data_IF_963950656323
#
_entry.id   IF_963950656323
#
_cell.length_a   1.000
_cell.length_b   1.000
_cell.length_c   1.000
_cell.angle_alpha   90.00
_cell.angle_beta   90.00
_cell.angle_gamma   90.00
#
_symmetry.space_group_name_H-M   'P 1'
#
loop_
_entity.id
_entity.type
_entity.pdbx_description
1 polymer ?
#
# COMPACT_ATOMS: atom_id res chain seq x y z
N UNK A 1 5.86 39.12 -36.80
CA UNK A 1 6.47 40.11 -36.88
C UNK A 1 8.26 39.19 -37.47
N UNK A 2 8.62 39.58 -38.71
CA UNK A 2 9.76 38.76 -39.07
C UNK A 2 10.87 38.60 -38.16
N UNK A 3 11.35 38.07 -38.26
CA UNK A 3 12.91 37.96 -36.91
C UNK A 3 13.70 39.01 -37.01
N UNK A 4 14.08 39.41 -38.34
CA UNK A 4 14.64 40.67 -38.58
C UNK A 4 14.15 42.13 -37.63
N UNK A 5 13.05 42.30 -37.83
CA UNK A 5 11.76 43.17 -36.83
C UNK A 5 12.09 42.80 -35.32
N UNK A 6 12.03 41.60 -34.76
CA UNK A 6 12.34 41.66 -33.46
C UNK A 6 13.28 41.88 -32.99
N UNK A 7 15.01 41.60 -33.50
CA UNK A 7 16.17 41.87 -33.53
C UNK A 7 16.57 43.40 -33.53
N UNK A 8 15.55 44.10 -33.84
CA UNK A 8 15.84 45.75 -34.16
C UNK A 8 15.12 46.16 -33.21
N UNK A 9 13.87 45.59 -33.07
CA UNK A 9 13.24 46.30 -31.49
C UNK A 9 13.80 45.69 -30.38
N UNK A 10 14.21 44.75 -29.83
CA UNK A 10 15.44 44.36 -28.76
C UNK A 10 16.23 45.36 -28.85
N UNK A 11 17.19 45.43 -30.07
CA UNK A 11 18.19 46.41 -30.03
C UNK A 11 17.81 47.90 -29.77
N UNK A 12 16.76 48.07 -30.19
CA UNK A 12 16.29 49.80 -29.40
C UNK A 12 15.85 49.84 -28.21
N UNK A 13 14.83 48.98 -27.70
CA UNK A 13 14.18 49.16 -26.27
C UNK A 13 15.63 48.70 -25.40
N UNK A 14 16.93 47.67 -26.06
CA UNK A 14 17.99 47.48 -24.95
C UNK A 14 18.63 48.65 -24.91
N UNK A 15 19.03 50.03 -25.95
CA UNK A 15 19.44 51.04 -25.64
C UNK A 15 18.39 52.18 -24.61
N UNK A 16 17.02 52.46 -24.78
CA UNK A 16 16.37 52.72 -23.92
C UNK A 16 16.59 52.43 -22.77
N UNK A 17 16.61 51.28 -22.36
CA UNK A 17 16.86 50.72 -21.03
C UNK A 17 18.05 50.76 -20.43
N UNK A 18 18.95 50.91 -21.01
CA UNK A 18 20.82 51.19 -21.00
C UNK A 18 20.62 52.76 -20.18
N UNK A 19 19.65 53.90 -20.65
CA UNK A 19 19.36 55.03 -20.26
C UNK A 19 18.78 55.36 -18.92
N UNK A 20 17.76 54.55 -19.19
CA UNK A 20 16.34 54.68 -18.51
C UNK A 20 15.62 52.98 -18.06
N UNK A 21 16.06 52.59 -16.75
CA UNK A 21 16.27 51.02 -17.00
C UNK A 21 14.65 50.83 -16.38
N UNK A 22 14.38 51.80 -15.69
CA UNK A 22 12.52 51.61 -15.54
C UNK A 22 11.91 51.98 -16.97
N UNK A 23 12.26 52.45 -18.09
CA UNK A 23 11.59 52.71 -19.29
C UNK A 23 10.29 51.78 -19.68
N UNK A 24 9.16 51.90 -19.27
CA UNK A 24 7.68 51.02 -19.09
C UNK A 24 7.62 50.73 -20.75
N UNK A 25 7.80 51.72 -21.64
CA UNK A 25 7.55 51.08 -22.99
C UNK A 25 8.76 50.03 -23.28
N UNK A 26 9.70 50.66 -23.36
CA UNK A 26 11.02 49.68 -24.07
C UNK A 26 10.99 48.05 -22.69
N UNK A 27 10.62 48.07 -21.70
CA UNK A 27 10.32 46.80 -20.56
C UNK A 27 9.15 46.06 -21.40
N UNK A 28 7.81 46.73 -21.84
CA UNK A 28 6.99 46.08 -22.69
C UNK A 28 7.47 45.57 -23.90
N UNK A 29 7.73 46.23 -24.67
CA UNK A 29 8.29 45.87 -26.29
C UNK A 29 8.80 44.49 -25.71
N UNK A 30 10.32 44.15 -24.96
CA UNK A 30 10.90 43.83 -24.91
C UNK A 30 10.19 41.69 -24.04
N UNK A 31 9.20 42.41 -23.02
CA UNK A 31 8.28 42.03 -22.49
C UNK A 31 7.63 40.42 -23.35
N UNK A 32 7.36 41.52 -24.05
CA UNK A 32 6.12 40.82 -25.07
C UNK A 32 6.65 40.01 -26.17
N UNK A 33 8.22 39.91 -26.69
CA UNK A 33 8.89 39.51 -27.57
C UNK A 33 9.15 38.17 -26.77
N UNK A 34 9.73 38.51 -25.50
CA UNK A 34 10.18 36.96 -25.11
C UNK A 34 9.09 36.27 -24.74
N UNK A 35 8.01 36.68 -24.13
CA UNK A 35 6.89 35.92 -24.16
C UNK A 35 6.22 35.03 -25.26
N UNK A 36 6.14 35.64 -26.30
CA UNK A 36 6.23 35.50 -27.32
C UNK A 36 7.20 34.30 -28.12
N UNK A 37 8.17 34.32 -27.65
CA UNK A 37 9.31 33.68 -27.56
C UNK A 37 9.83 32.62 -26.81
N UNK A 38 8.65 32.49 -25.71
CA UNK A 38 8.81 31.71 -24.29
C UNK A 38 9.96 31.61 -23.74
N UNK A 39 10.75 32.91 -23.37
CA UNK A 39 11.87 33.04 -22.90
C UNK A 39 11.33 33.25 -21.50
N UNK A 40 10.88 32.81 -20.88
CA UNK A 40 10.14 33.03 -19.87
C UNK A 40 11.03 34.00 -18.28
N UNK A 41 12.32 33.62 -18.13
CA UNK A 41 13.07 33.84 -17.78
C UNK A 41 13.14 35.31 -18.12
N UNK A 42 13.49 36.02 -18.97
CA UNK A 42 13.81 37.86 -19.65
C UNK A 42 12.21 38.31 -19.76
N UNK A 43 11.25 37.27 -19.92
CA UNK A 43 9.85 37.79 -20.07
C UNK A 43 9.33 38.49 -18.54
N UNK A 44 9.76 37.33 -17.60
CA UNK A 44 9.47 37.33 -16.18
C UNK A 44 10.36 38.94 -15.55
N UNK A 45 11.45 38.92 -15.96
CA UNK A 45 12.30 40.23 -15.63
C UNK A 45 11.54 41.47 -16.45
N UNK A 46 11.18 41.48 -17.36
CA UNK A 46 10.71 42.22 -18.21
C UNK A 46 9.46 43.08 -17.36
N UNK A 47 8.46 41.86 -16.89
CA UNK A 47 7.44 42.52 -16.28
C UNK A 47 7.60 43.00 -14.81
N UNK A 48 8.29 42.48 -14.61
CA UNK A 48 8.01 42.48 -12.97
C UNK A 48 8.49 44.11 -12.22
N UNK A 49 9.36 45.01 -13.25
CA UNK A 49 9.11 46.59 -12.76
C UNK A 49 7.69 47.00 -12.96
N UNK A 50 7.15 46.18 -14.44
CA UNK A 50 5.86 47.20 -14.77
C UNK A 50 4.91 47.10 -14.08
N UNK A 51 4.95 46.06 -12.49
CA UNK A 51 3.93 46.03 -11.62
C UNK A 51 3.82 47.17 -10.87
N UNK A 52 4.77 47.72 -10.36
CA UNK A 52 5.48 48.99 -10.05
C UNK A 52 4.71 50.02 -10.25
N UNK A 53 4.13 50.19 -11.48
CA UNK A 53 3.53 51.14 -12.20
C UNK A 53 2.37 50.63 -12.96
N UNK A 54 1.44 49.98 -12.31
CA UNK A 54 -0.07 49.51 -12.64
C UNK A 54 -0.74 50.66 -12.65
N UNK A 55 -0.60 51.48 -11.55
CA UNK A 55 -2.01 53.07 -11.08
C UNK A 55 -1.89 53.98 -11.99
N UNK A 56 -0.50 53.87 -13.01
CA UNK A 56 -1.11 54.54 -14.37
C UNK A 56 -1.80 53.96 -16.24
N UNK A 57 -1.69 53.08 -15.99
CA UNK A 57 -2.25 52.36 -16.45
C UNK A 57 -3.71 52.01 -16.88
N UNK A 58 -4.19 51.89 -18.24
CA UNK A 58 -5.70 51.18 -18.27
C UNK A 58 -5.94 49.67 -17.97
N UNK A 59 -7.37 49.24 -17.36
CA UNK A 59 -7.39 48.18 -16.81
C UNK A 59 -6.96 46.86 -18.10
N UNK A 60 -7.51 47.08 -19.27
CA UNK A 60 -6.86 46.61 -20.51
C UNK A 60 -5.42 45.72 -20.33
N UNK A 61 -4.47 47.26 -20.31
CA UNK A 61 -2.76 46.92 -20.25
C UNK A 61 -2.37 46.52 -18.60
N UNK A 62 -3.09 46.41 -17.40
CA UNK A 62 -3.37 45.92 -16.27
C UNK A 62 -3.41 44.85 -16.29
N UNK A 63 -4.21 44.47 -16.95
CA UNK A 63 -4.74 42.73 -16.90
C UNK A 63 -3.64 42.09 -17.84
N UNK A 64 -3.02 42.43 -19.04
CA UNK A 64 -2.09 41.85 -19.84
C UNK A 64 -0.69 41.40 -19.37
N UNK A 65 -0.26 42.51 -18.72
CA UNK A 65 0.89 42.81 -17.96
C UNK A 65 1.27 41.72 -16.47
N UNK A 66 -0.01 42.13 -15.79
CA UNK A 66 -0.16 40.89 -14.32
C UNK A 66 -0.36 39.60 -14.77
N UNK A 67 -1.16 38.93 -16.09
CA UNK A 67 -1.61 37.83 -16.79
C UNK A 67 -0.04 37.32 -17.22
N UNK A 68 0.68 38.23 -18.15
CA UNK A 68 2.38 37.70 -18.50
C UNK A 68 2.89 37.56 -17.77
N UNK A 69 3.26 38.17 -16.74
CA UNK A 69 4.20 38.46 -15.11
C UNK A 69 3.67 37.52 -15.07
N UNK A 70 2.53 36.96 -14.23
CA UNK A 70 2.11 35.60 -13.45
C UNK A 70 2.59 34.08 -14.48
N UNK A 71 2.00 33.75 -15.54
CA UNK A 71 2.54 33.26 -16.66
C UNK A 71 3.79 32.78 -16.74
N UNK A 72 4.84 33.91 -16.68
CA UNK A 72 6.62 33.67 -16.99
C UNK A 72 6.39 33.25 -15.38
N UNK A 73 6.10 33.70 -14.53
CA UNK A 73 6.83 33.39 -13.06
C UNK A 73 6.69 32.00 -12.76
N UNK A 74 4.86 31.86 -13.35
CA UNK A 74 4.76 30.10 -12.99
C UNK A 74 5.71 29.39 -13.79
N UNK A 75 6.05 29.44 -14.75
CA UNK A 75 7.30 28.83 -15.51
C UNK A 75 8.61 28.60 -15.45
N UNK A 76 8.61 29.74 -14.54
CA UNK A 76 10.08 29.97 -13.90
C UNK A 76 9.76 28.98 -12.28
N UNK A 77 8.99 28.66 -12.18
CA UNK A 77 8.85 27.86 -10.61
C UNK A 77 8.60 29.00 -9.57
N UNK A 78 8.73 30.24 -9.95
CA UNK A 78 8.26 31.12 -8.56
C UNK A 78 6.78 31.06 -8.09
N UNK A 79 6.34 30.51 -7.84
CA UNK A 79 4.54 30.50 -7.61
C UNK A 79 4.12 31.52 -6.92
N UNK A 80 4.63 32.27 -5.91
CA UNK A 80 4.62 33.33 -5.02
C UNK A 80 4.42 34.05 -6.36
N UNK A 81 5.28 34.73 -6.62
CA UNK A 81 4.92 35.82 -7.89
C UNK A 81 3.93 35.48 -8.85
N UNK A 82 4.20 34.29 -9.37
CA UNK A 82 2.95 33.97 -10.16
C UNK A 82 1.37 34.07 -9.38
N UNK A 83 1.29 33.33 -8.87
CA UNK A 83 0.04 34.01 -7.62
C UNK A 83 -0.30 35.14 -7.35
N UNK A 84 0.54 36.54 -7.38
CA UNK A 84 0.48 38.07 -6.98
C UNK A 84 0.22 38.30 -8.56
N UNK A 85 0.89 37.99 -9.33
CA UNK A 85 0.49 38.23 -11.02
C UNK A 85 -1.16 38.04 -11.49
N UNK A 86 -1.28 36.81 -10.77
CA UNK A 86 -2.45 35.95 -11.64
C UNK A 86 -3.51 36.35 -10.71
N UNK A 87 -3.20 36.76 -9.56
CA UNK A 87 -4.46 37.51 -8.44
C UNK A 87 -4.73 38.68 -9.23
N UNK A 88 -3.72 39.61 -9.23
CA UNK A 88 -4.42 40.89 -9.95
C UNK A 88 -5.09 41.06 -11.01
N UNK A 89 -4.75 40.10 -12.00
CA UNK A 89 -5.32 39.91 -13.05
C UNK A 89 -6.61 39.57 -12.84
N UNK A 90 -6.75 38.63 -12.29
CA UNK A 90 -8.11 38.24 -11.62
C UNK A 90 -9.37 39.01 -11.35
N UNK A 91 -8.59 40.04 -10.69
CA UNK A 91 -9.41 41.19 -10.25
C UNK A 91 -9.95 42.04 -11.12
N UNK A 92 -9.40 41.70 -12.80
CA UNK A 92 -10.04 42.14 -13.46
C UNK A 92 -10.65 41.70 -14.64
N UNK A 93 -10.43 40.47 -14.72
CA UNK A 93 -11.23 39.45 -15.28
C UNK A 93 -11.15 37.95 -14.73
N UNK A 94 -12.17 38.26 -13.75
CA UNK A 94 -12.07 36.36 -12.68
C UNK A 94 -12.81 35.29 -13.50
N UNK A 95 -12.70 35.46 -14.98
CA UNK A 95 -13.64 34.31 -15.62
C UNK A 95 -12.80 33.73 -16.85
N UNK A 96 -11.53 34.39 -17.10
CA UNK A 96 -10.30 34.22 -17.87
C UNK A 96 -10.05 32.34 -17.26
N UNK A 97 -9.76 31.80 -18.46
CA UNK A 97 -9.33 30.71 -18.45
C UNK A 97 -8.03 30.20 -18.00
N UNK A 98 -6.96 31.00 -18.36
CA UNK A 98 -5.61 30.84 -18.46
C UNK A 98 -5.43 31.29 -16.75
N UNK A 99 -5.82 32.53 -16.00
CA UNK A 99 -5.70 32.57 -14.97
C UNK A 99 -6.49 31.74 -14.13
N UNK A 100 -7.80 31.48 -14.49
CA UNK A 100 -8.25 30.41 -13.40
C UNK A 100 -7.24 28.65 -13.44
N UNK A 101 -7.03 28.42 -14.56
CA UNK A 101 -6.50 27.32 -14.82
C UNK A 101 -5.21 26.84 -14.40
N UNK A 102 -3.64 28.15 -14.05
CA UNK A 102 -2.58 28.19 -14.08
C UNK A 102 -2.78 28.32 -12.17
N UNK A 103 -3.46 29.26 -11.14
CA UNK A 103 -3.76 29.56 -10.13
C UNK A 103 -4.21 27.66 -9.69
N UNK A 104 -5.30 27.15 -9.98
CA UNK A 104 -5.41 25.94 -10.27
C UNK A 104 -4.76 24.80 -9.55
N UNK A 105 -3.77 24.82 -10.93
CA UNK A 105 -2.81 24.30 -11.15
C UNK A 105 -1.04 24.55 -9.81
N UNK A 106 -1.40 25.73 -9.86
CA UNK A 106 -0.13 25.97 -8.82
C UNK A 106 -0.66 25.92 -7.16
N UNK A 107 -2.04 25.89 -6.81
CA UNK A 107 -2.40 25.15 -5.68
C UNK A 107 -2.27 23.57 -5.95
N UNK A 108 -2.78 23.44 -6.67
CA UNK A 108 -2.28 21.55 -6.93
C UNK A 108 -1.23 21.11 -6.75
N UNK A 109 0.14 21.73 -7.25
CA UNK A 109 1.39 21.47 -6.80
C UNK A 109 2.14 21.84 -5.74
N UNK A 110 1.67 22.60 -5.00
CA UNK A 110 1.34 23.26 -3.65
C UNK A 110 0.94 22.54 -2.49
N UNK A 111 0.10 21.34 -3.10
CA UNK A 111 -0.91 20.31 -2.23
C UNK A 111 -2.01 20.85 -1.40
N UNK A 112 -2.23 22.45 -1.83
CA UNK A 112 -3.44 22.80 -1.43
C UNK A 112 -4.62 22.71 -2.29
N UNK A 113 -4.93 21.40 -1.94
CA UNK A 113 -6.31 20.59 -3.12
C UNK A 113 -7.92 21.23 -2.89
N UNK A 114 -8.27 21.68 -1.50
CA UNK A 114 -9.50 22.22 -1.49
C UNK A 114 -9.14 23.81 -2.23
N UNK A 115 -8.53 24.65 -2.38
CA UNK A 115 -8.28 25.58 -2.89
C UNK A 115 -8.30 25.46 -4.27
N UNK A 116 -7.13 24.65 -5.27
CA UNK A 116 -7.46 23.94 -6.39
C UNK A 116 -8.75 23.76 -7.02
N UNK A 117 -9.59 23.11 -6.41
CA UNK A 117 -11.15 22.80 -7.35
C UNK A 117 -11.62 23.61 -7.62
N UNK A 118 -12.18 24.72 -6.65
CA UNK A 118 -13.09 26.06 -7.41
C UNK A 118 -12.11 26.74 -8.30
N UNK A 119 -10.78 26.66 -8.58
CA UNK A 119 -10.37 27.51 -9.44
C UNK A 119 -10.44 26.61 -11.22
N UNK A 120 -9.99 25.22 -10.98
CA UNK A 120 -10.27 24.34 -11.99
C UNK A 120 -11.38 24.33 -12.41
N UNK A 121 -12.66 24.34 -12.00
CA UNK A 121 -13.80 24.35 -11.92
C UNK A 121 -14.09 25.80 -12.72
N UNK A 122 -13.92 26.18 -12.10
CA UNK A 122 -13.81 27.91 -13.22
C UNK A 122 -13.33 27.94 -14.25
N UNK A 123 -11.78 27.28 -14.50
CA UNK A 123 -11.81 26.77 -15.82
C UNK A 123 -12.06 26.25 -16.66
N UNK A 124 -12.76 24.99 -16.18
CA UNK A 124 -13.68 24.64 -17.24
C UNK A 124 -15.21 24.65 -17.27
N UNK A 125 -15.51 25.91 -16.71
CA UNK A 125 -17.03 26.81 -16.97
C UNK A 125 -16.66 27.36 -18.37
N UNK A 126 -15.64 27.95 -18.67
CA UNK A 126 -14.71 28.13 -19.89
C UNK A 126 -14.63 27.58 -21.03
N UNK A 127 -13.52 26.74 -20.55
CA UNK A 127 -13.69 25.67 -21.30
C UNK A 127 -13.76 24.25 -20.96
N UNK A 128 -15.18 23.71 -21.03
CA UNK A 128 -15.60 22.07 -20.40
C UNK A 128 -14.20 21.21 -20.90
N UNK A 129 -14.07 21.27 -22.12
CA UNK A 129 -13.37 19.77 -22.36
C UNK A 129 -11.62 20.05 -22.81
N UNK A 130 -11.05 21.21 -21.72
CA UNK A 130 -9.75 21.37 -21.50
C UNK A 130 -9.35 20.41 -21.09
N UNK A 131 -8.51 19.32 -21.65
CA UNK A 131 -7.71 18.04 -20.91
C UNK A 131 -7.04 18.27 -19.50
N UNK A 132 -6.03 19.34 -19.66
CA UNK A 132 -5.17 19.90 -19.21
C UNK A 132 -5.86 20.04 -17.41
N UNK A 133 -7.28 21.03 -17.57
CA UNK A 133 -7.41 21.31 -16.64
C UNK A 133 -8.62 20.34 -16.17
N UNK A 134 -9.30 19.50 -16.79
CA UNK A 134 -9.81 17.72 -16.37
C UNK A 134 -8.91 17.55 -15.84
N UNK A 135 -7.73 17.07 -16.32
CA UNK A 135 -6.69 15.98 -15.40
C UNK A 135 -6.42 16.54 -13.94
N UNK A 136 -5.89 17.99 -14.07
CA UNK A 136 -5.37 18.46 -13.03
C UNK A 136 -7.00 18.54 -11.76
N UNK A 137 -8.20 18.59 -12.29
CA UNK A 137 -9.23 18.45 -11.55
C UNK A 137 -9.28 17.32 -11.33
N UNK A 138 -9.54 16.46 -11.90
CA UNK A 138 -9.55 14.40 -11.56
C UNK A 138 -8.24 14.35 -10.49
N UNK A 139 -7.07 14.41 -10.62
CA UNK A 139 -6.43 14.32 -9.46
C UNK A 139 -6.44 14.93 -8.31
N UNK A 140 -6.59 16.33 -8.04
CA UNK A 140 -7.00 16.93 -7.01
C UNK A 140 -8.58 16.47 -6.19
N UNK A 141 -8.96 16.37 -7.01
CA UNK A 141 -10.36 14.93 -6.36
C UNK A 141 -10.22 13.62 -5.81
N UNK A 142 -9.30 13.31 -6.24
CA UNK A 142 -8.37 11.92 -5.90
C UNK A 142 -7.57 12.54 -5.05
N UNK A 143 -6.71 13.11 -4.75
CA UNK A 143 -6.02 13.37 -3.68
C UNK A 143 -6.87 13.87 -2.49
N UNK A 144 -8.02 14.38 -2.38
CA UNK A 144 -8.91 14.95 -1.65
C UNK A 144 -10.15 13.69 -0.75
N UNK A 145 -9.60 12.56 -1.66
CA UNK A 145 -10.38 11.28 -1.23
C UNK A 145 -11.50 11.59 -1.81
N UNK A 146 -12.19 12.42 -2.78
CA UNK A 146 -13.73 12.65 -3.69
C UNK A 146 -13.72 11.65 -5.15
N UNK A 147 -13.51 10.35 -4.78
CA UNK A 147 -12.83 10.00 -5.86
C UNK A 147 -14.02 9.55 -7.26
N UNK A 148 -15.85 9.64 -6.53
CA UNK A 148 -17.07 9.44 -7.42
C UNK A 148 -16.90 10.70 -7.79
N UNK A 149 -16.53 11.91 -7.61
CA UNK A 149 -16.24 13.30 -8.17
C UNK A 149 -14.76 13.02 -9.29
N UNK A 150 -14.08 12.54 -9.07
CA UNK A 150 -13.30 12.44 -9.91
C UNK A 150 -12.94 11.54 -11.36
N UNK A 151 -13.94 10.41 -11.13
CA UNK A 151 -14.12 9.62 -12.26
C UNK A 151 -14.71 10.62 -13.37
N UNK A 152 -15.39 11.37 -13.69
CA UNK A 152 -15.88 12.16 -14.52
C UNK A 152 -15.04 12.60 -15.56
N UNK A 153 -14.10 13.53 -14.58
CA UNK A 153 -12.80 14.09 -15.14
C UNK A 153 -11.64 13.72 -15.90
N UNK A 154 -11.73 12.55 -15.32
CA UNK A 154 -10.54 10.86 -15.64
C UNK A 154 -10.86 10.63 -16.65
N UNK A 155 -12.46 10.21 -16.87
CA UNK A 155 -12.88 9.46 -17.88
C UNK A 155 -12.90 10.55 -19.32
N UNK A 156 -13.09 11.59 -19.08
CA UNK A 156 -12.86 12.70 -20.59
C UNK A 156 -11.54 12.55 -20.52
N UNK A 157 -10.42 12.61 -19.61
CA UNK A 157 -9.30 12.85 -19.86
C UNK A 157 -9.02 11.74 -21.09
N UNK A 158 -9.86 10.19 -20.60
CA UNK A 158 -9.23 8.92 -21.78
C UNK A 158 -9.91 8.71 -22.72
N UNK A 159 -10.86 9.60 -22.90
CA UNK A 159 -11.84 9.61 -24.08
C UNK A 159 -10.98 10.45 -25.26
N UNK A 160 -9.94 11.22 -24.99
CA UNK A 160 -8.80 12.46 -25.78
C UNK A 160 -7.45 11.54 -25.48
N UNK A 161 -7.19 11.11 -24.84
CA UNK A 161 -5.63 10.46 -24.29
C UNK A 161 -5.87 8.80 -23.66
N UNK A 162 -6.49 8.15 -24.50
CA UNK A 162 -6.79 7.01 -24.03
C UNK A 162 -5.58 5.82 -23.63
N UNK A 163 -4.30 6.41 -23.99
CA UNK A 163 -2.86 5.98 -23.68
C UNK A 163 -2.38 6.28 -22.60
N UNK A 164 -3.17 7.73 -21.85
CA UNK A 164 -2.64 8.38 -20.46
C UNK A 164 -2.35 7.53 -19.27
N UNK A 165 -1.10 6.84 -19.41
CA UNK A 165 -1.49 5.40 -17.96
C UNK A 165 -1.44 6.05 -16.59
N UNK A 166 -0.81 7.63 -16.44
CA UNK A 166 -1.24 8.24 -15.34
C UNK A 166 -2.62 8.65 -14.70
N UNK A 167 -3.23 9.01 -16.13
CA UNK A 167 -4.55 9.27 -15.66
C UNK A 167 -5.25 7.85 -15.33
N UNK A 168 -5.44 6.60 -16.30
CA UNK A 168 -6.05 5.67 -16.44
C UNK A 168 -5.90 5.04 -14.91
N UNK A 169 -4.16 4.89 -14.05
CA UNK A 169 -4.32 4.16 -12.95
C UNK A 169 -4.78 5.19 -12.07
N UNK A 170 -5.07 6.82 -11.72
CA UNK A 170 -5.67 7.34 -10.91
C UNK A 170 -6.79 7.17 -11.35
N UNK A 171 -7.68 6.65 -12.34
CA UNK A 171 -8.73 6.07 -12.46
C UNK A 171 -9.27 4.94 -12.08
N UNK A 172 -8.07 3.91 -11.66
CA UNK A 172 -8.07 2.53 -11.42
C UNK A 172 -8.42 2.83 -9.80
N UNK A 173 -7.33 3.53 -9.11
CA UNK A 173 -7.52 4.03 -8.18
C UNK A 173 -8.97 4.39 -7.14
N UNK A 174 -9.19 5.57 -8.24
CA UNK A 174 -10.32 5.52 -7.80
C UNK A 174 -12.09 4.68 -7.91
N UNK A 175 -11.91 3.61 -8.73
CA UNK A 175 -12.44 2.58 -8.93
C UNK A 175 -12.28 1.76 -7.09
N UNK A 176 -11.05 1.61 -7.17
CA UNK A 176 -10.69 0.78 -6.11
C UNK A 176 -11.04 1.35 -4.73
N UNK A 177 -11.13 2.62 -4.67
CA UNK A 177 -11.33 3.33 -3.15
C UNK A 177 -13.22 3.36 -3.39
N UNK A 178 -13.93 3.24 -4.59
CA UNK A 178 -15.20 3.11 -4.14
C UNK A 178 -15.98 1.63 -4.39
N UNK A 179 -15.06 0.90 -4.02
CA UNK A 179 -15.03 -0.64 -4.14
C UNK A 179 -15.50 -1.41 -5.57
N UNK A 180 -15.56 -0.76 -6.84
CA UNK A 180 -15.97 -1.23 -7.89
C UNK A 180 -14.43 -1.74 -8.02
N UNK A 181 -14.25 -3.29 -7.63
CA UNK A 181 -12.95 -3.98 -7.95
C UNK A 181 -12.75 -4.50 -8.87
N UNK A 182 -13.97 -5.33 -9.99
CA UNK A 182 -13.75 -5.59 -10.91
C UNK A 182 -13.18 -4.51 -12.32
N UNK A 183 -13.80 -3.71 -11.92
CA UNK A 183 -13.26 -2.26 -13.11
C UNK A 183 -12.19 -1.74 -12.32
N UNK A 184 -11.43 -1.65 -11.34
CA UNK A 184 -10.39 -1.27 -10.92
C UNK A 184 -9.33 -2.42 -11.27
N UNK A 185 -9.40 -3.80 -11.17
CA UNK A 185 -8.59 -5.22 -11.61
C UNK A 185 -8.20 -5.41 -13.11
N UNK A 186 -9.24 -4.77 -14.33
CA UNK A 186 -9.32 -5.11 -15.23
C UNK A 186 -8.08 -3.69 -15.41
N UNK A 187 -8.01 -2.45 -15.66
CA UNK A 187 -7.23 -1.42 -15.06
C UNK A 187 -5.94 -1.56 -14.74
N UNK A 188 -5.80 -2.44 -13.03
CA UNK A 188 -4.44 -2.61 -12.88
C UNK A 188 -3.74 -4.05 -13.52
N UNK A 189 -4.74 -4.70 -13.88
CA UNK A 189 -4.29 -6.08 -14.82
C UNK A 189 -3.20 -5.46 -16.19
N UNK A 190 -3.90 -4.81 -16.77
CA UNK A 190 -3.52 -3.84 -18.14
C UNK A 190 -2.31 -3.28 -17.83
N UNK A 191 -2.02 -2.23 -16.52
CA UNK A 191 -1.17 -0.85 -16.35
C UNK A 191 0.42 -1.96 -15.98
N UNK A 192 0.08 -3.34 -14.65
CA UNK A 192 0.98 -3.92 -14.28
C UNK A 192 2.39 -4.27 -14.81
N UNK A 193 1.99 -4.11 -16.57
CA UNK A 193 3.66 -4.17 -17.23
C UNK A 193 3.96 -2.79 -17.67
N UNK A 194 3.88 -1.89 -17.42
CA UNK A 194 4.20 -0.21 -17.68
C UNK A 194 5.48 0.16 -16.62
N UNK A 195 5.90 0.33 -17.34
CA UNK A 195 7.75 0.69 -16.91
C UNK A 195 7.08 1.73 -15.65
N UNK A 196 6.02 3.12 -16.37
CA UNK A 196 5.97 4.17 -15.31
C UNK A 196 4.91 3.92 -13.84
N UNK A 197 3.62 3.16 -14.56
CA UNK A 197 2.70 2.77 -12.98
C UNK A 197 2.54 1.07 -13.01
N UNK A 198 3.88 0.65 -13.29
CA UNK A 198 3.94 -0.84 -13.36
C UNK A 198 3.97 -1.65 -11.71
N UNK A 199 4.81 -0.92 -11.01
CA UNK A 199 4.95 -1.47 -10.01
C UNK A 199 3.82 -1.49 -8.79
N UNK A 200 3.09 0.07 -9.14
CA UNK A 200 1.87 0.43 -7.98
C UNK A 200 0.71 -0.51 -8.60
N UNK A 201 0.22 -0.89 -10.17
CA UNK A 201 -0.72 -0.94 -10.42
C UNK A 201 -0.91 -2.86 -10.27
N UNK A 202 0.77 -3.17 -9.95
CA UNK A 202 1.14 -4.72 -10.07
C UNK A 202 0.39 -5.31 -8.32
N UNK A 203 0.65 -3.85 -7.56
CA UNK A 203 0.66 -3.99 -6.22
C UNK A 203 -1.35 -4.06 -5.99
N UNK A 204 -1.53 -3.23 -6.61
CA UNK A 204 -3.24 -2.75 -6.57
C UNK A 204 -3.83 -4.46 -6.61
N UNK A 205 -3.35 -4.74 -8.47
CA UNK A 205 -4.33 -6.12 -8.88
C UNK A 205 -3.77 -7.40 -7.93
N UNK A 206 -2.76 -7.37 -7.85
CA UNK A 206 -2.27 -8.47 -6.62
C UNK A 206 -3.18 -8.48 -4.82
N UNK A 207 -3.51 -7.15 -4.64
CA UNK A 207 -4.46 -6.86 -3.03
C UNK A 207 -5.62 -7.49 -3.45
N UNK A 208 -6.51 -6.87 -4.50
CA UNK A 208 -7.82 -7.25 -5.20
C UNK A 208 -7.74 -8.75 -5.48
N UNK A 209 -6.93 -9.39 -5.61
CA UNK A 209 -7.75 -10.92 -6.01
C UNK A 209 -6.68 -11.84 -4.67
N UNK A 210 -5.76 -10.95 -3.80
CA UNK A 210 -5.72 -11.42 -3.00
C UNK A 210 -7.27 -11.51 -1.73
N UNK A 211 -7.56 -10.59 -1.45
CA UNK A 211 -9.10 -10.10 -0.77
C UNK A 211 -10.20 -11.47 -1.73
N UNK A 212 -10.06 -11.39 -3.17
CA UNK A 212 -10.92 -12.41 -3.39
C UNK A 212 -10.68 -14.04 -3.24
N UNK A 213 -9.76 -14.09 -2.65
CA UNK A 213 -9.09 -15.30 -2.30
C UNK A 213 -8.52 -16.24 -3.40
N UNK A 214 -7.84 -15.43 -4.60
CA UNK A 214 -7.78 -15.83 -5.72
C UNK A 214 -5.80 -15.73 -5.91
N UNK A 215 -5.59 -16.56 -4.41
CA UNK A 215 -4.13 -16.83 -3.82
C UNK A 215 -2.64 -16.59 -5.29
N UNK A 216 -2.98 -17.67 -5.94
CA UNK A 216 -2.06 -17.88 -6.81
C UNK A 216 -2.03 -16.66 -8.28
N UNK A 217 -3.19 -15.97 -8.74
CA UNK A 217 -3.19 -15.19 -9.67
C UNK A 217 -2.64 -13.74 -8.44
N UNK A 218 -2.63 -13.30 -7.28
CA UNK A 218 -2.21 -12.55 -6.19
C UNK A 218 -0.48 -12.50 -6.24
N UNK A 219 -0.06 -13.89 -6.17
CA UNK A 219 1.37 -14.00 -6.35
C UNK A 219 1.93 -13.62 -7.93
N UNK A 220 1.52 -14.04 -8.64
CA UNK A 220 1.81 -13.58 -10.16
C UNK A 220 1.95 -12.04 -10.34
N UNK A 221 0.60 -11.04 -9.86
CA UNK A 221 0.56 -9.95 -9.83
C UNK A 221 2.05 -9.31 -8.98
N UNK A 222 2.51 -9.78 -7.53
CA UNK A 222 3.52 -8.99 -6.98
C UNK A 222 4.95 -9.70 -7.48
N UNK A 223 4.80 -10.76 -8.05
CA UNK A 223 6.01 -11.28 -8.79
C UNK A 223 5.99 -10.31 -10.09
N UNK A 224 5.27 -9.96 -11.06
CA UNK A 224 5.15 -8.91 -12.21
C UNK A 224 5.98 -7.76 -11.39
N UNK A 225 5.18 -7.76 -10.53
CA UNK A 225 5.69 -5.74 -10.22
C UNK A 225 6.84 -5.55 -9.47
N UNK A 226 7.71 -6.63 -8.89
CA UNK A 226 8.94 -6.68 -8.43
C UNK A 226 9.70 -7.03 -9.20
N UNK A 227 9.30 -7.34 -10.78
CA UNK A 227 10.29 -7.36 -12.00
C UNK A 227 10.78 -6.30 -12.59
N UNK A 228 10.39 -5.31 -12.18
CA UNK A 228 10.43 -3.98 -12.97
C UNK A 228 11.58 -3.24 -12.46
N UNK A 229 12.31 -2.34 -12.94
CA UNK A 229 13.49 -1.71 -12.62
C UNK A 229 12.92 -0.10 -11.69
N UNK A 230 14.06 0.02 -11.15
CA UNK A 230 13.84 1.18 -9.95
C UNK A 230 12.67 1.52 -9.39
N UNK A 231 12.16 0.52 -8.86
CA UNK A 231 11.32 0.64 -7.80
C UNK A 231 11.48 1.53 -6.68
N UNK A 232 10.49 2.08 -6.49
CA UNK A 232 10.74 2.93 -5.09
C UNK A 232 10.82 1.96 -3.55
N UNK A 233 11.19 2.37 -3.21
CA UNK A 233 11.84 1.18 -1.49
C UNK A 233 10.14 1.11 -0.96
N UNK A 234 9.58 1.90 -0.97
CA UNK A 234 8.18 2.14 0.15
C UNK A 234 7.11 0.82 -1.07
N UNK A 235 7.26 1.05 -2.27
CA UNK A 235 6.31 0.28 -3.07
C UNK A 235 7.18 -1.14 -3.02
N UNK A 236 8.57 -1.36 -3.36
CA UNK A 236 9.15 -2.60 -3.33
C UNK A 236 8.63 -3.78 -2.07
N UNK A 237 8.90 -2.67 -0.63
CA UNK A 237 8.19 -3.38 1.12
C UNK A 237 7.38 -3.92 0.64
N UNK A 238 6.32 -2.78 0.31
CA UNK A 238 4.71 -3.46 0.28
C UNK A 238 4.64 -4.46 -1.13
N UNK A 239 4.81 -4.89 -2.18
CA UNK A 239 5.23 -5.67 -2.81
C UNK A 239 5.23 -6.98 -2.26
N UNK A 240 7.10 -7.15 -1.83
CA UNK A 240 7.24 -8.19 -0.90
C UNK A 240 6.55 -9.00 0.18
N UNK A 241 6.25 -7.85 1.00
CA UNK A 241 5.19 -8.04 2.16
C UNK A 241 4.23 -8.97 1.71
N UNK A 242 3.64 -8.56 0.64
CA UNK A 242 1.93 -8.96 0.59
C UNK A 242 2.16 -10.09 -0.55
N UNK A 243 3.51 -10.49 -1.39
CA UNK A 243 3.37 -11.63 -1.41
C UNK A 243 4.15 -12.83 -0.67
N UNK A 244 5.06 -12.58 0.18
CA UNK A 244 5.59 -13.05 1.29
C UNK A 244 3.80 -13.60 2.12
N UNK A 245 2.72 -12.70 2.46
CA UNK A 245 1.67 -13.02 2.97
C UNK A 245 0.79 -13.83 2.29
N UNK A 246 1.09 -13.68 0.71
CA UNK A 246 -0.12 -14.63 -0.41
C UNK A 246 0.65 -16.16 -0.18
N UNK A 247 1.85 -16.33 -0.06
CA UNK A 247 2.48 -17.03 0.07
C UNK A 247 2.42 -18.24 1.11
N UNK A 248 2.27 -17.70 2.40
CA UNK A 248 2.14 -18.22 3.74
C UNK A 248 0.82 -18.44 3.60
N UNK A 249 -0.14 -17.73 3.21
CA UNK A 249 -1.72 -18.57 3.10
C UNK A 249 -1.57 -19.72 1.85
N UNK A 250 -0.46 -19.88 0.86
CA UNK A 250 -0.55 -21.03 0.01
C UNK A 250 0.46 -22.14 0.70
N UNK A 251 1.20 -21.60 2.22
CA UNK A 251 1.93 -22.80 2.64
C UNK A 251 3.14 -22.90 1.85
N UNK A 252 3.47 -21.99 1.48
CA UNK A 252 5.01 -22.00 0.41
C UNK A 252 6.13 -21.05 1.34
N UNK A 253 6.01 -21.58 2.68
CA UNK A 253 6.85 -20.87 3.56
C UNK A 253 8.29 -20.40 3.48
N UNK A 254 9.10 -21.11 2.55
CA UNK A 254 10.53 -21.47 2.44
C UNK A 254 10.51 -20.07 1.51
N UNK A 255 9.47 -19.86 0.37
CA UNK A 255 9.64 -18.59 -0.48
C UNK A 255 8.82 -17.28 0.00
N UNK A 256 8.47 -17.17 1.07
CA UNK A 256 7.59 -16.35 2.29
C UNK A 256 9.04 -16.25 2.79
N UNK A 257 9.78 -16.56 3.53
CA UNK A 257 10.86 -16.18 4.21
C UNK A 257 11.96 -15.57 2.92
N UNK A 258 12.20 -16.12 2.09
CA UNK A 258 12.91 -15.22 1.04
C UNK A 258 12.54 -13.96 1.25
N UNK A 259 11.80 -13.60 1.00
CA UNK A 259 10.77 -12.33 0.73
C UNK A 259 10.81 -11.29 2.17
N UNK A 260 10.32 -12.25 3.23
CA UNK A 260 10.59 -11.42 4.45
C UNK A 260 11.94 -10.91 5.16
N UNK A 261 12.87 -11.81 4.69
CA UNK A 261 14.07 -11.83 4.94
C UNK A 261 14.89 -10.36 4.20
N UNK A 262 14.80 -10.38 2.64
CA UNK A 262 14.69 -9.40 1.64
C UNK A 262 14.90 -7.82 2.24
N UNK A 263 12.95 -7.64 3.02
CA UNK A 263 12.67 -6.59 3.82
C UNK A 263 13.35 -6.10 4.69
N UNK A 264 13.69 -7.33 5.33
CA UNK A 264 14.60 -7.09 6.70
C UNK A 264 16.20 -6.86 6.39
N UNK A 265 16.38 -6.90 5.50
CA UNK A 265 17.96 -6.83 5.18
C UNK A 265 17.60 -5.27 4.70
N UNK A 266 16.78 -4.64 4.00
CA UNK A 266 16.71 -3.09 3.35
C UNK A 266 16.36 -2.19 4.31
N UNK A 267 15.11 -2.58 5.04
CA UNK A 267 14.21 -1.84 5.85
C UNK A 267 13.94 -2.89 7.48
N UNK A 268 14.97 -3.21 8.22
CA UNK A 268 14.94 -3.73 9.46
C UNK A 268 13.45 -3.41 10.21
N UNK A 269 13.04 -1.72 10.30
CA UNK A 269 11.88 -1.94 11.14
C UNK A 269 10.75 -1.86 10.27
N UNK A 270 10.65 -2.43 9.16
CA UNK A 270 9.13 -2.83 8.48
C UNK A 270 8.56 -3.30 9.23
N UNK A 271 7.03 -2.49 9.37
CA UNK A 271 5.91 -3.37 9.94
C UNK A 271 5.96 -4.81 10.92
N UNK A 272 5.65 -5.91 10.76
CA UNK A 272 5.76 -6.95 12.04
C UNK A 272 7.00 -8.26 10.88
N UNK A 273 7.60 -8.06 10.28
CA UNK A 273 8.70 -8.39 9.50
C UNK A 273 9.38 -9.54 10.43
N UNK A 274 9.82 -9.16 11.25
CA UNK A 274 11.07 -9.47 11.98
C UNK A 274 10.21 -10.56 12.91
N UNK A 275 9.06 -10.54 13.59
CA UNK A 275 8.13 -11.32 14.83
C UNK A 275 7.85 -12.56 13.47
N UNK A 276 7.05 -12.67 11.79
CA UNK A 276 6.95 -13.21 11.00
C UNK A 276 8.29 -14.06 10.94
N UNK A 277 9.38 -13.42 10.82
CA UNK A 277 10.57 -14.60 10.15
C UNK A 277 10.75 -15.66 11.10
N UNK A 278 11.05 -14.73 12.45
CA UNK A 278 11.01 -15.68 13.66
C UNK A 278 9.79 -17.03 13.82
N UNK A 279 8.46 -16.77 13.46
CA UNK A 279 7.57 -17.29 13.91
C UNK A 279 7.25 -18.58 12.38
N UNK A 280 7.92 -18.33 11.37
CA UNK A 280 7.88 -19.20 10.29
C UNK A 280 9.29 -19.81 9.65
N UNK A 281 10.29 -19.17 10.50
CA UNK A 281 11.56 -19.88 10.33
C UNK A 281 11.16 -21.20 11.25
N UNK A 282 10.61 -20.91 12.43
CA UNK A 282 10.74 -22.37 13.44
C UNK A 282 9.80 -23.37 12.82
N UNK A 283 9.04 -22.92 11.89
CA UNK A 283 7.67 -23.75 11.23
C UNK A 283 8.35 -24.39 9.70
N UNK A 284 9.16 -24.00 9.27
CA UNK A 284 9.87 -24.13 7.92
C UNK A 284 10.91 -25.08 8.47
N UNK A 285 11.77 -24.96 9.95
CA UNK A 285 12.53 -25.86 10.21
C UNK A 285 11.75 -27.23 10.86
N UNK A 286 10.75 -27.06 11.19
CA UNK A 286 10.26 -28.29 12.33
C UNK A 286 8.78 -28.80 11.39
N UNK A 287 9.02 -29.61 9.91
CA UNK A 287 8.04 -30.18 9.19
C UNK A 287 6.69 -30.78 10.36
N UNK A 288 7.00 -31.71 11.49
CA UNK A 288 5.85 -32.04 11.96
C UNK A 288 4.94 -30.96 12.75
N UNK A 289 5.70 -29.87 13.45
CA UNK A 289 5.19 -28.40 14.05
C UNK A 289 4.20 -27.76 13.03
N UNK A 290 4.79 -27.54 11.90
CA UNK A 290 3.93 -27.54 10.13
C UNK A 290 2.94 -28.01 10.33
N UNK A 291 2.91 -29.73 9.97
CA UNK A 291 1.72 -30.27 9.77
C UNK A 291 0.81 -29.76 11.07
N UNK A 292 1.52 -30.35 12.56
CA UNK A 292 0.39 -29.96 13.65
C UNK A 292 -0.11 -28.51 13.78
N UNK A 293 -0.10 -27.33 12.53
CA UNK A 293 -0.68 -26.27 13.38
C UNK A 293 -1.32 -26.10 12.03
N UNK A 294 -0.85 -26.07 10.55
CA UNK A 294 -1.49 -25.91 9.29
C UNK A 294 -2.05 -27.06 8.60
N UNK A 295 -1.77 -28.49 8.65
CA UNK A 295 -2.30 -29.45 8.08
C UNK A 295 -3.87 -29.65 8.05
N UNK A 296 -4.48 -29.90 7.04
CA UNK A 296 -5.93 -30.44 6.84
C UNK A 296 -6.31 -31.24 8.77
N UNK A 297 -7.32 -31.52 8.90
CA UNK A 297 -7.95 -32.66 10.50
C UNK A 297 -7.35 -33.32 10.31
N UNK A 298 -7.23 -34.45 8.99
CA UNK A 298 -6.86 -35.99 8.87
C UNK A 298 -5.21 -36.30 8.72
N UNK A 299 -4.90 -35.02 8.52
CA UNK A 299 -3.32 -35.31 8.89
C UNK A 299 -2.87 -34.82 10.08
N UNK A 300 -3.77 -33.43 10.66
CA UNK A 300 -3.21 -33.78 12.18
C UNK A 300 -3.86 -34.54 12.63
N UNK A 301 -4.62 -35.18 12.38
CA UNK A 301 -5.03 -36.53 13.33
C UNK A 301 -3.82 -37.60 13.10
N UNK A 302 -3.60 -37.80 12.05
CA UNK A 302 -2.65 -38.69 11.45
C UNK A 302 -1.61 -38.38 12.33
N UNK A 303 -0.69 -37.13 12.57
CA UNK A 303 0.46 -36.96 13.32
C UNK A 303 0.45 -37.30 14.83
N UNK A 304 -0.67 -36.88 15.60
CA UNK A 304 -1.73 -37.01 16.95
C UNK A 304 -0.97 -38.33 17.05
N UNK A 305 -1.34 -39.69 15.61
CA UNK A 305 -1.34 -40.83 16.24
C UNK A 305 -0.16 -41.26 16.45
N UNK A 306 0.84 -40.90 15.65
CA UNK A 306 2.50 -40.91 15.57
C UNK A 306 2.78 -40.49 16.78
N UNK A 307 2.49 -39.48 17.49
CA UNK A 307 2.67 -38.95 19.10
C UNK A 307 2.55 -39.94 19.74
N UNK A 308 1.49 -40.57 19.93
CA UNK A 308 0.55 -41.64 20.70
C UNK A 308 1.36 -42.61 21.08
N UNK A 309 1.84 -43.37 19.31
CA UNK A 309 2.89 -44.82 19.34
C UNK A 309 3.80 -44.44 19.81
N UNK A 310 4.54 -43.29 19.91
CA UNK A 310 6.01 -42.91 20.00
C UNK A 310 6.44 -42.50 21.37
N UNK A 311 5.62 -42.24 21.87
CA UNK A 311 5.62 -40.97 22.85
C UNK A 311 6.36 -41.57 24.27
N UNK A 312 5.93 -42.95 24.39
CA UNK A 312 6.79 -44.14 25.54
C UNK A 312 7.61 -44.97 24.62
N UNK A 313 8.72 -44.98 24.87
CA UNK A 313 9.99 -45.51 24.60
C UNK A 313 9.74 -47.32 25.12
N UNK A 314 9.59 -48.47 24.48
CA UNK A 314 9.57 -49.46 24.54
C UNK A 314 7.90 -50.22 24.79
N UNK A 315 7.46 -49.20 24.41
CA UNK A 315 5.78 -49.74 25.08
C UNK A 315 4.68 -50.02 24.07
N UNK A 316 4.25 -51.13 24.21
CA UNK A 316 3.08 -51.46 23.43
C UNK A 316 1.78 -50.64 23.35
N UNK A 317 1.65 -49.72 22.16
CA UNK A 317 0.86 -49.18 22.12
C UNK A 317 -0.59 -49.27 21.31
N UNK A 318 -1.34 -49.52 21.78
CA UNK A 318 -3.29 -49.75 21.51
C UNK A 318 -3.97 -48.45 21.63
N UNK A 319 -4.86 -48.06 20.67
CA UNK A 319 -5.12 -46.84 20.23
C UNK A 319 -6.52 -46.70 20.38
N UNK A 320 -7.50 -47.01 21.44
CA UNK A 320 -8.80 -47.59 21.83
C UNK A 320 -9.69 -46.27 20.92
N UNK A 321 -10.13 -45.28 21.42
CA UNK A 321 -10.72 -44.31 20.44
C UNK A 321 -10.27 -42.91 20.00
N UNK A 322 -10.44 -42.39 19.05
CA UNK A 322 -10.33 -40.93 18.83
C UNK A 322 -11.04 -40.07 18.72
N UNK A 323 -11.32 -39.34 19.43
CA UNK A 323 -12.63 -38.11 19.67
C UNK A 323 -12.20 -36.53 19.52
N UNK A 324 -12.60 -36.12 18.04
CA UNK A 324 -12.13 -34.94 17.03
C UNK A 324 -13.28 -34.08 17.42
N UNK A 325 -13.08 -32.81 18.52
CA UNK A 325 -13.67 -31.77 18.32
C UNK A 325 -13.32 -30.43 18.38
N UNK A 326 -13.77 -29.81 18.10
CA UNK A 326 -14.05 -28.11 17.81
C UNK A 326 -12.46 -27.33 18.18
N UNK A 327 -12.38 -27.96 19.28
CA UNK A 327 -11.41 -26.92 20.13
C UNK A 327 -9.48 -28.26 20.25
N UNK A 328 -10.20 -28.97 20.81
CA UNK A 328 -9.30 -29.94 20.95
C UNK A 328 -9.87 -31.87 19.84
N UNK A 329 -8.53 -32.27 19.98
CA UNK A 329 -8.35 -33.93 19.78
C UNK A 329 -8.15 -34.35 20.50
N UNK A 330 -8.91 -35.32 21.10
CA UNK A 330 -8.31 -36.57 22.28
C UNK A 330 -8.31 -37.91 21.59
N UNK A 331 -7.07 -38.55 21.91
CA UNK A 331 -6.76 -40.17 21.57
C UNK A 331 -6.48 -41.01 23.35
N UNK A 332 -7.68 -42.13 23.38
CA UNK A 332 -7.60 -43.15 24.13
C UNK A 332 -6.46 -43.95 23.66
N UNK A 333 -5.54 -44.40 25.03
CA UNK A 333 -4.81 -45.58 24.50
C UNK A 333 -4.62 -46.44 25.64
N UNK A 334 -4.43 -47.79 25.07
CA UNK A 334 -3.66 -48.58 26.11
C UNK A 334 -2.13 -48.76 26.40
N UNK A 335 -1.56 -48.63 27.17
CA UNK A 335 0.06 -48.08 27.06
C UNK A 335 0.63 -49.80 28.18
N UNK A 336 1.26 -50.26 27.08
CA UNK A 336 2.03 -51.93 27.95
C UNK A 336 3.52 -51.15 27.98
N UNK A 337 3.68 -51.23 28.85
CA UNK A 337 5.26 -50.47 29.33
C UNK A 337 5.46 -52.27 29.81
N UNK A 338 7.09 -52.27 30.17
CA UNK A 338 8.09 -53.21 30.85
C UNK A 338 7.76 -53.06 32.40
N UNK A 339 7.07 -51.95 33.03
CA UNK A 339 7.65 -51.48 34.56
C UNK A 339 5.45 -50.91 34.75
N UNK A 340 4.69 -51.15 33.72
CA UNK A 340 3.52 -51.11 34.30
C UNK A 340 2.41 -50.61 33.26
N UNK A 341 1.49 -51.20 33.18
CA UNK A 341 0.03 -51.02 32.16
C UNK A 341 -0.97 -50.45 32.64
N UNK A 342 -1.40 -48.83 31.65
CA UNK A 342 -2.87 -48.38 31.84
C UNK A 342 -2.91 -47.53 30.71
N UNK A 343 -4.38 -47.10 31.29
CA UNK A 343 -5.79 -46.06 30.03
C UNK A 343 -4.58 -45.33 30.09
N UNK A 344 -4.12 -44.39 28.98
CA UNK A 344 -3.76 -42.78 29.11
C UNK A 344 -4.28 -42.16 28.14
N UNK A 345 -4.96 -41.39 28.40
CA UNK A 345 -6.02 -40.20 27.39
C UNK A 345 -5.00 -38.84 27.14
N UNK A 346 -4.69 -38.84 25.78
CA UNK A 346 -3.94 -37.35 25.61
C UNK A 346 -4.92 -36.53 24.26
N UNK A 347 -4.83 -35.29 25.19
CA UNK A 347 -5.60 -33.95 25.19
C UNK A 347 -4.79 -33.08 24.08
N UNK A 348 -5.14 -33.10 22.46
CA UNK A 348 -4.36 -32.28 21.67
C UNK A 348 -4.92 -31.08 21.15
N UNK A 349 -3.85 -29.79 21.75
CA UNK A 349 -5.14 -28.19 21.25
C UNK A 349 -3.79 -27.64 20.18
N UNK A 350 -4.69 -27.22 18.76
CA UNK A 350 -3.86 -26.65 17.98
C UNK A 350 -3.30 -25.20 18.09
N UNK A 351 -4.40 -24.21 19.06
CA UNK A 351 -4.49 -23.14 19.45
C UNK A 351 -3.13 -22.96 20.02
N UNK A 352 -2.57 -21.74 19.18
CA UNK A 352 -1.27 -20.98 20.41
C UNK A 352 -1.87 -20.16 21.16
N UNK A 353 -2.83 -19.92 21.40
CA UNK A 353 -3.23 -19.07 22.62
C UNK A 353 -2.90 -20.21 24.00
N UNK A 354 -3.48 -19.34 25.26
CA UNK A 354 -3.05 -19.47 26.22
C UNK A 354 -4.36 -20.85 26.72
N UNK A 355 -4.20 -22.12 27.75
CA UNK A 355 -5.18 -23.48 28.23
C UNK A 355 -5.50 -22.96 29.32
N UNK A 356 -6.41 -22.57 29.75
CA UNK A 356 -6.90 -22.24 31.10
C UNK A 356 -7.11 -23.45 31.84
N UNK A 357 -6.96 -22.73 33.42
CA UNK A 357 -7.72 -24.08 34.57
C UNK A 357 -9.19 -25.05 33.92
N UNK A 358 -10.28 -24.04 34.10
CA UNK A 358 -11.37 -24.67 33.05
C UNK A 358 -11.25 -25.84 32.20
N UNK A 359 -10.04 -25.71 31.18
CA UNK A 359 -10.80 -26.93 30.31
C UNK A 359 -9.25 -27.93 30.94
N UNK A 360 -8.58 -27.72 31.83
CA UNK A 360 -7.79 -28.66 32.21
C UNK A 360 -8.80 -29.74 33.67
N UNK A 361 -9.40 -28.66 34.09
CA UNK A 361 -10.74 -29.42 35.36
C UNK A 361 -11.46 -30.59 34.35
N UNK A 362 -12.20 -30.23 33.30
CA UNK A 362 -12.79 -30.94 32.55
C UNK A 362 -12.02 -31.99 31.63
N UNK A 363 -11.42 -32.09 31.39
CA UNK A 363 -9.73 -32.93 31.28
C UNK A 363 -9.92 -34.13 32.10
N UNK A 364 -9.69 -33.47 33.06
CA UNK A 364 -9.23 -34.35 34.43
C UNK A 364 -10.99 -35.27 34.97
N UNK A 365 -11.59 -34.28 34.65
CA UNK A 365 -13.20 -34.85 34.98
C UNK A 365 -13.70 -36.33 33.63
N UNK A 366 -13.15 -36.19 32.57
CA UNK A 366 -12.86 -37.40 31.73
C UNK A 366 -11.81 -38.63 31.78
N UNK A 367 -10.69 -38.29 32.31
CA UNK A 367 -9.52 -38.99 32.96
C UNK A 367 -10.30 -40.15 34.30
N UNK A 368 -10.61 -39.06 35.09
CA UNK A 368 -11.99 -39.85 35.86
C UNK A 368 -12.84 -41.11 35.53
N UNK A 369 -13.60 -40.73 34.81
CA UNK A 369 -14.94 -41.05 33.75
C UNK A 369 -14.54 -42.45 33.17
N UNK A 370 -13.28 -42.26 32.67
CA UNK A 370 -12.57 -43.35 32.01
C UNK A 370 -11.97 -44.31 32.79
N UNK A 371 -11.88 -44.03 34.20
CA UNK A 371 -11.14 -44.86 34.72
C UNK A 371 -9.25 -44.39 34.36
N UNK A 372 -8.82 -43.90 33.50
CA UNK A 372 -7.71 -43.53 32.73
C UNK A 372 -6.24 -43.23 33.76
N UNK A 373 -5.46 -43.96 34.09
CA UNK A 373 -4.21 -43.77 35.25
C UNK A 373 -3.71 -42.24 34.97
N UNK A 374 -3.36 -42.06 33.78
CA UNK A 374 -2.85 -40.29 33.65
C UNK A 374 -3.54 -39.82 32.32
N UNK A 375 -3.56 -38.27 32.39
CA UNK A 375 -3.62 -37.49 31.17
C UNK A 375 -3.09 -36.89 30.59
N UNK A 376 -2.50 -36.37 29.10
CA UNK A 376 -1.25 -36.18 28.79
C UNK A 376 -2.35 -34.90 27.79
N UNK A 377 -1.81 -33.52 28.29
CA UNK A 377 -2.52 -32.39 27.63
C UNK A 377 -1.46 -31.34 26.89
N UNK A 378 -1.13 -31.36 25.06
CA UNK A 378 -0.22 -30.92 24.49
C UNK A 378 -0.93 -29.55 23.99
N UNK A 379 -0.14 -28.54 23.97
CA UNK A 379 -0.90 -27.60 23.50
C UNK A 379 0.23 -26.68 23.01
N UNK A 380 0.24 -26.14 21.16
CA UNK A 380 1.24 -25.57 20.63
C UNK A 380 1.21 -23.80 21.15
N UNK A 381 0.51 -23.39 22.18
CA UNK A 381 0.41 -22.56 23.27
C UNK A 381 1.27 -22.49 23.96
N UNK A 382 0.32 -21.59 25.06
CA UNK A 382 1.16 -21.86 26.84
C UNK A 382 -0.26 -22.82 27.93
N UNK A 383 0.53 -22.42 28.53
CA UNK A 383 -0.65 -23.20 29.82
C UNK A 383 -0.86 -21.77 30.77
N UNK A 384 -2.21 -21.11 31.45
CA UNK A 384 -2.06 -20.16 32.40
C UNK A 384 -1.17 -21.08 33.38
N UNK A 385 -1.10 -19.64 34.75
CA UNK A 385 -0.58 -20.33 36.04
C UNK A 385 -1.46 -20.65 36.78
N UNK A 386 -2.82 -20.56 37.13
CA UNK A 386 -3.81 -21.35 37.35
C UNK A 386 -3.88 -22.88 36.66
N UNK A 387 -4.07 -22.98 35.69
CA UNK A 387 -3.85 -24.50 34.36
C UNK A 387 -2.48 -25.45 35.40
N UNK A 388 -1.29 -24.43 35.34
CA UNK A 388 -0.31 -25.35 36.02
C UNK A 388 -0.83 -25.70 37.20
N UNK A 389 -0.94 -24.47 38.32
CA UNK A 389 -1.03 -25.57 39.72
C UNK A 389 -2.65 -25.91 39.93
N UNK A 390 -3.22 -25.96 38.81
CA UNK A 390 -4.05 -26.55 39.15
C UNK A 390 -3.82 -28.03 38.58
N UNK A 391 -2.85 -28.53 38.04
CA UNK A 391 -2.36 -29.92 37.61
C UNK A 391 -1.11 -31.05 39.24
N UNK A 392 -0.71 -29.89 39.46
CA UNK A 392 0.20 -30.12 40.93
C UNK A 392 -0.42 -31.28 41.72
N UNK A 393 -0.12 -32.12 41.85
CA UNK A 393 -0.50 -33.81 42.69
C UNK A 393 -1.49 -34.60 41.99
N UNK A 394 -1.41 -34.37 40.43
CA UNK A 394 -3.04 -34.86 39.72
C UNK A 394 -2.14 -36.13 38.96
N UNK A 395 -2.78 -36.62 38.05
CA UNK A 395 -2.21 -37.36 37.16
C UNK A 395 -2.49 -36.84 36.03
N UNK A 396 -1.68 -35.99 35.94
CA UNK A 396 -1.88 -34.91 34.46
C UNK A 396 -0.30 -34.50 34.21
N UNK A 397 0.04 -34.30 33.05
CA UNK A 397 1.14 -33.85 32.49
C UNK A 397 0.61 -32.73 31.48
N UNK A 398 1.30 -31.71 31.69
CA UNK A 398 1.39 -30.68 30.50
C UNK A 398 2.59 -30.34 29.68
N UNK A 399 2.81 -30.15 28.27
CA UNK A 399 3.21 -30.41 27.56
C UNK A 399 2.80 -29.03 26.29
N UNK A 400 3.44 -27.40 26.89
CA UNK A 400 3.19 -26.55 26.32
C UNK A 400 4.72 -26.57 25.46
N UNK A 401 4.45 -25.68 24.44
CA UNK A 401 4.91 -25.11 22.99
C UNK A 401 6.19 -26.01 23.18
N UNK A 402 7.20 -25.54 24.07
CA UNK A 402 8.69 -25.87 24.11
C UNK A 402 8.53 -27.26 24.42
N UNK A 403 7.64 -27.89 25.11
CA UNK A 403 7.72 -29.38 25.60
C UNK A 403 7.17 -30.24 23.97
N UNK A 404 6.32 -29.37 23.61
CA UNK A 404 5.88 -30.17 22.33
C UNK A 404 6.99 -30.25 20.93
N UNK A 405 7.44 -29.50 21.21
CA UNK A 405 8.10 -29.09 19.97
C UNK A 405 9.63 -30.25 20.02
N UNK A 406 9.50 -30.54 21.04
CA UNK A 406 10.68 -31.64 21.69
C UNK A 406 10.38 -32.90 21.43
N UNK A 407 8.99 -32.99 21.70
CA UNK A 407 8.21 -34.48 20.90
C UNK A 407 8.40 -34.15 19.77
N UNK A 408 8.10 -33.56 19.00
CA UNK A 408 7.59 -32.87 17.14
C UNK A 408 8.98 -33.85 16.47
N UNK A 409 9.85 -33.23 17.18
CA UNK A 409 11.46 -33.30 16.46
C UNK A 409 11.70 -34.91 16.98
N UNK A 410 11.33 -35.31 18.16
CA UNK A 410 11.90 -37.06 18.44
C UNK A 410 11.00 -37.73 17.40
N UNK A 411 9.85 -37.43 16.72
CA UNK A 411 9.01 -38.40 16.12
C UNK A 411 9.47 -38.11 14.27
N UNK A 412 10.10 -37.44 14.08
CA UNK A 412 10.53 -37.35 12.82
C UNK A 412 11.01 -38.15 11.84
#
# INVERSE_FOLDING_TARGET
VGKKNKAAVICEATKRLAQNPNDSTALLMVGDIYFQDQDWEKAYASYAPLLDQMSERIPSEQFEISLRYGISAMKTDRFVEAKKGLLLAKNINPNHFEINYNLGYIYYIQKEYEKAVPFLRKALLTQPDNVMALKYLGYTLQSLRKYQEALPSLKKVLDVQPDNKEALFAMGECFYEVGSNDQALKIFTHLRVSPEVGPRAALYAGLIRMRAGQLEKSIEDFEIGLKHDGIPLDIMNELRYNLAAARIKTQDLQKALIQLKEIQTVSPGYKDVASLIMRYQELNQNKNLHTYLMAGQSEFVGLCRRIVSRFFPNAKVKILDISVLATYTDIVAEIDTPKWADLVIFRFFRSQGSVGELVLRDFHGRIKEMKAGKGICMTAGTFTEEARRFTEGRPLDLFDKNRLNKVLNAIG
#
